data_IF_914248838792
#
_entry.id   IF_914248838792
#
_cell.length_a   1.000
_cell.length_b   1.000
_cell.length_c   1.000
_cell.angle_alpha   90.00
_cell.angle_beta   90.00
_cell.angle_gamma   90.00
#
_symmetry.space_group_name_H-M   'P 1'
#
loop_
_entity.id
_entity.type
_entity.pdbx_description
1 polymer ?
#
# COMPACT_ATOMS: atom_id res chain seq x y z
N UNK A 1 16.09 -13.89 -40.53
CA UNK A 1 15.49 -12.60 -40.02
C UNK A 1 14.99 -13.04 -38.18
N UNK A 2 16.12 -12.53 -37.58
CA UNK A 2 16.23 -12.65 -35.90
C UNK A 2 15.36 -11.20 -35.46
N UNK A 3 14.17 -11.91 -34.75
CA UNK A 3 13.72 -10.76 -34.35
C UNK A 3 14.25 -10.65 -33.00
N UNK A 4 14.07 -9.45 -32.34
CA UNK A 4 14.96 -9.12 -31.70
C UNK A 4 13.80 -8.96 -29.69
N UNK A 5 13.35 -10.26 -29.30
CA UNK A 5 12.08 -10.75 -28.17
C UNK A 5 13.54 -10.50 -26.87
N UNK A 6 14.83 -10.33 -27.21
CA UNK A 6 15.46 -10.57 -25.65
C UNK A 6 15.32 -9.14 -25.03
N UNK A 7 15.05 -7.71 -25.39
CA UNK A 7 15.65 -6.48 -24.62
C UNK A 7 14.39 -6.45 -23.98
N UNK A 8 13.27 -7.08 -23.92
CA UNK A 8 12.20 -6.94 -23.42
C UNK A 8 12.33 -7.54 -21.47
N UNK A 9 13.15 -8.92 -21.59
CA UNK A 9 13.05 -9.17 -20.30
C UNK A 9 13.96 -8.29 -20.04
N UNK A 10 15.18 -8.01 -19.93
CA UNK A 10 16.30 -6.94 -19.21
C UNK A 10 15.51 -5.81 -18.74
N UNK A 11 14.24 -5.09 -19.33
CA UNK A 11 13.65 -3.87 -18.72
C UNK A 11 13.42 -4.43 -17.27
N UNK A 12 12.19 -5.80 -16.83
CA UNK A 12 11.63 -5.95 -16.12
C UNK A 12 12.16 -6.12 -14.98
N UNK A 13 13.67 -6.60 -15.03
CA UNK A 13 14.57 -6.82 -13.92
C UNK A 13 15.22 -5.24 -13.25
N UNK A 14 15.15 -4.42 -13.73
CA UNK A 14 15.61 -2.73 -13.23
C UNK A 14 13.99 -2.50 -12.66
N UNK A 15 13.02 -2.79 -12.15
CA UNK A 15 11.94 -2.34 -11.73
C UNK A 15 11.41 -3.06 -10.37
N UNK A 16 12.51 -4.06 -9.82
CA UNK A 16 12.56 -4.56 -8.54
C UNK A 16 12.63 -3.54 -7.50
N UNK A 17 11.75 -3.03 -6.52
CA UNK A 17 12.17 -2.43 -5.81
C UNK A 17 13.05 -4.13 -5.15
N UNK A 18 14.38 -3.70 -4.94
CA UNK A 18 15.15 -4.23 -3.91
C UNK A 18 14.90 -4.40 -2.74
N UNK A 19 14.41 -5.45 -1.96
CA UNK A 19 14.01 -5.50 -0.37
C UNK A 19 14.98 -5.06 0.17
N UNK A 20 15.35 -4.21 0.64
CA UNK A 20 16.57 -3.57 1.75
C UNK A 20 16.33 -4.38 2.65
N UNK A 21 17.04 -5.49 2.70
CA UNK A 21 17.28 -6.74 3.92
C UNK A 21 18.28 -5.96 5.02
N UNK A 22 17.71 -5.07 5.75
CA UNK A 22 18.59 -4.71 6.76
C UNK A 22 17.93 -4.08 7.48
N UNK A 23 16.81 -4.19 8.49
CA UNK A 23 16.25 -3.76 9.66
C UNK A 23 15.39 -4.78 10.23
N UNK A 24 16.67 -5.86 10.93
CA UNK A 24 16.31 -6.76 12.25
C UNK A 24 16.71 -5.95 13.29
N UNK A 25 15.60 -6.21 13.85
CA UNK A 25 14.98 -5.87 15.01
C UNK A 25 16.66 -5.37 16.03
N UNK A 26 16.73 -4.03 16.50
CA UNK A 26 17.98 -3.08 17.15
C UNK A 26 18.69 -2.62 16.19
N UNK A 27 18.69 -1.29 15.79
CA UNK A 27 20.14 -0.68 15.93
C UNK A 27 21.05 -0.58 16.41
N UNK A 28 21.85 -0.09 16.76
CA UNK A 28 23.21 -0.13 17.96
C UNK A 28 22.64 -0.07 19.10
N UNK A 29 22.96 -0.34 20.23
CA UNK A 29 22.51 -0.44 21.65
C UNK A 29 22.76 0.82 21.64
N UNK A 30 21.20 0.66 22.60
CA UNK A 30 20.39 2.60 22.80
C UNK A 30 19.28 2.48 21.99
N UNK A 31 19.49 2.12 20.69
CA UNK A 31 18.04 2.30 19.52
C UNK A 31 16.68 1.70 19.98
N UNK A 32 16.41 1.28 21.40
CA UNK A 32 14.95 0.92 21.80
C UNK A 32 14.25 1.96 21.59
N UNK A 33 14.25 3.43 22.29
CA UNK A 33 13.57 4.37 22.51
C UNK A 33 13.10 4.74 21.05
N UNK A 34 13.96 5.14 19.87
CA UNK A 34 13.91 5.37 18.80
C UNK A 34 13.19 4.45 17.68
N UNK A 35 13.22 3.34 17.92
CA UNK A 35 13.03 1.59 17.47
C UNK A 35 11.37 1.95 17.41
N UNK A 36 11.32 2.43 19.12
CA UNK A 36 9.90 2.37 19.74
C UNK A 36 8.80 3.49 19.01
N UNK A 37 9.45 4.54 19.27
CA UNK A 37 9.02 5.86 18.52
C UNK A 37 8.29 5.82 17.31
N UNK A 38 9.22 5.44 16.02
CA UNK A 38 9.08 4.94 15.16
C UNK A 38 7.84 4.14 14.93
N UNK A 39 7.97 2.96 15.52
CA UNK A 39 6.93 1.66 15.73
C UNK A 39 5.76 2.49 16.17
N UNK A 40 5.65 3.53 16.94
CA UNK A 40 4.30 4.30 17.28
C UNK A 40 3.93 5.28 16.12
N UNK A 41 4.73 5.80 15.16
CA UNK A 41 4.33 6.87 14.42
C UNK A 41 3.95 5.75 13.02
N UNK A 42 4.45 4.75 12.90
CA UNK A 42 4.25 3.49 12.27
C UNK A 42 2.54 3.74 12.55
N UNK A 43 2.22 3.05 13.53
CA UNK A 43 0.88 2.47 14.21
C UNK A 43 0.07 3.59 13.61
N UNK A 44 0.05 5.48 13.87
CA UNK A 44 -0.39 6.49 13.75
C UNK A 44 -0.81 6.26 12.51
N UNK A 45 0.42 6.30 11.65
CA UNK A 45 0.39 6.84 10.10
C UNK A 45 -0.65 5.86 9.46
N UNK A 46 0.12 4.51 9.43
CA UNK A 46 -0.69 3.13 8.61
C UNK A 46 -2.28 3.01 9.33
N UNK A 47 -2.58 3.17 10.59
CA UNK A 47 -3.38 2.59 11.36
C UNK A 47 -4.94 3.77 11.78
N UNK A 48 -5.10 4.49 12.20
CA UNK A 48 -6.33 5.28 12.65
C UNK A 48 -6.19 6.43 11.67
N UNK A 49 -4.92 6.72 11.77
CA UNK A 49 -5.21 8.34 10.50
C UNK A 49 -5.15 7.84 8.80
N UNK A 50 -4.62 6.97 8.81
CA UNK A 50 -5.21 6.25 7.36
C UNK A 50 -6.84 6.13 7.14
N UNK A 51 -7.24 5.51 8.30
CA UNK A 51 -8.81 5.16 8.72
C UNK A 51 -9.64 6.16 8.36
N UNK A 52 -9.48 7.11 9.05
CA UNK A 52 -9.87 8.52 9.55
C UNK A 52 -9.99 8.98 7.67
N UNK A 53 -8.71 9.29 7.30
CA UNK A 53 -8.87 9.51 6.15
C UNK A 53 -9.49 9.29 5.10
N UNK A 54 -9.46 8.37 4.92
CA UNK A 54 -10.67 7.34 3.79
C UNK A 54 -11.99 7.52 4.20
N UNK A 55 -12.87 7.52 5.50
CA UNK A 55 -14.04 7.96 5.98
C UNK A 55 -14.15 9.34 5.36
N UNK A 56 -13.62 10.36 5.91
CA UNK A 56 -13.88 11.75 4.97
C UNK A 56 -13.55 11.58 3.22
N UNK A 57 -12.99 10.79 2.75
CA UNK A 57 -13.47 10.85 1.19
C UNK A 57 -15.14 10.09 0.94
N UNK A 58 -15.05 8.87 2.21
CA UNK A 58 -16.14 8.78 1.71
C UNK A 58 -17.38 9.39 2.19
N UNK A 59 -17.26 10.07 3.08
CA UNK A 59 -18.41 11.38 3.52
C UNK A 59 -18.63 12.44 2.69
N UNK A 60 -17.42 13.05 1.77
CA UNK A 60 -17.93 13.91 1.05
C UNK A 60 -18.39 13.57 -0.13
N UNK A 61 -18.39 12.43 -0.50
CA UNK A 61 -19.13 11.46 -1.97
C UNK A 61 -20.41 11.68 -1.47
N UNK A 62 -20.63 11.50 -0.52
CA UNK A 62 -22.05 11.42 0.17
C UNK A 62 -22.88 12.86 0.14
N UNK A 63 -22.06 13.31 0.55
CA UNK A 63 -22.13 15.39 -0.01
C UNK A 63 -22.63 15.44 -1.02
N UNK A 64 -21.76 14.57 -2.48
CA UNK A 64 -22.02 14.63 -3.61
C UNK A 64 -23.27 14.00 -3.95
N UNK A 65 -23.58 12.99 -3.69
CA UNK A 65 -25.10 12.58 -3.61
C UNK A 65 -26.29 13.54 -3.28
N UNK A 66 -26.03 14.38 -2.29
CA UNK A 66 -27.47 14.92 -1.85
C UNK A 66 -27.58 16.58 -3.20
N UNK A 67 -26.54 16.35 -4.13
CA UNK A 67 -26.50 17.53 -5.31
C UNK A 67 -27.19 16.95 -6.15
N UNK A 68 -28.02 15.97 -6.40
CA UNK A 68 -29.07 15.73 -7.36
C UNK A 68 -28.36 14.84 -8.88
N UNK A 69 -27.14 15.41 -8.96
CA UNK A 69 -26.74 15.37 -10.78
C UNK A 69 -25.18 14.27 -10.74
N UNK A 70 -25.05 12.72 -9.83
CA UNK A 70 -24.61 12.20 -9.55
C UNK A 70 -23.87 11.43 -10.17
N UNK A 71 -22.66 12.01 -10.98
CA UNK A 71 -21.46 11.29 -11.81
C UNK A 71 -21.34 9.67 -11.11
N UNK A 72 -22.30 8.51 -11.36
CA UNK A 72 -21.81 7.19 -10.90
C UNK A 72 -20.52 6.76 -10.61
N UNK A 73 -19.78 6.91 -11.60
CA UNK A 73 -18.32 6.97 -11.92
C UNK A 73 -17.52 7.73 -10.88
N UNK A 74 -17.92 8.66 -10.39
CA UNK A 74 -16.95 9.42 -9.11
C UNK A 74 -17.24 8.75 -7.89
N UNK A 75 -18.30 8.15 -7.41
CA UNK A 75 -18.04 7.47 -6.09
C UNK A 75 -17.77 5.78 -6.64
N UNK A 76 -17.75 5.43 -7.66
CA UNK A 76 -17.22 3.98 -8.01
C UNK A 76 -15.52 3.61 -7.57
N UNK A 77 -15.16 4.74 -8.52
CA UNK A 77 -13.82 5.47 -8.70
C UNK A 77 -13.50 6.03 -6.78
N UNK A 78 -13.78 6.22 -6.18
CA UNK A 78 -13.72 6.68 -4.24
C UNK A 78 -13.84 4.84 -4.33
N UNK A 79 -14.78 4.14 -3.92
CA UNK A 79 -15.30 3.09 -3.21
C UNK A 79 -14.09 1.86 -3.62
N UNK A 80 -13.44 2.01 -4.96
CA UNK A 80 -12.31 1.20 -5.69
C UNK A 80 -11.06 2.03 -4.91
N UNK A 81 -10.79 3.14 -4.64
CA UNK A 81 -9.67 4.17 -3.78
C UNK A 81 -9.36 3.63 -2.69
N UNK A 82 -10.70 3.34 -1.93
CA UNK A 82 -10.72 2.63 -0.49
C UNK A 82 -10.33 1.04 -0.54
N UNK A 83 -10.48 0.44 -0.95
CA UNK A 83 -10.84 -1.15 -1.33
C UNK A 83 -8.54 -1.36 -1.59
N UNK A 84 -8.46 -0.89 -2.59
CA UNK A 84 -6.84 -0.50 -2.21
C UNK A 84 -6.19 -0.51 -1.19
N UNK A 85 -6.16 1.00 -0.52
CA UNK A 85 -6.38 1.30 0.85
C UNK A 85 -6.46 0.34 1.92
N UNK A 86 -7.26 0.15 2.63
CA UNK A 86 -7.63 -1.07 3.27
C UNK A 86 -7.60 -2.19 3.11
N UNK A 87 -7.53 -2.85 1.68
CA UNK A 87 -7.36 -4.29 1.36
C UNK A 87 -6.03 -4.60 1.10
N UNK A 88 -4.84 -3.49 0.82
CA UNK A 88 -3.19 -3.58 0.71
C UNK A 88 -2.19 -4.72 1.71
N UNK A 89 -2.94 -4.64 2.75
CA UNK A 89 -2.40 -5.35 3.38
C UNK A 89 -2.56 -7.16 3.52
N UNK A 90 -4.07 -6.96 3.10
CA UNK A 90 -4.52 -8.44 2.56
C UNK A 90 -3.93 -9.15 1.77
N UNK A 91 -4.04 -8.39 0.67
CA UNK A 91 -3.15 -8.22 -0.71
C UNK A 91 -1.71 -8.97 -0.46
N UNK A 92 -1.22 -8.30 0.04
CA UNK A 92 0.53 -8.12 0.84
C UNK A 92 0.51 -9.25 1.43
N UNK A 93 -0.08 -9.66 2.56
CA UNK A 93 -0.33 -11.06 3.47
C UNK A 93 -0.28 -12.29 2.73
N UNK A 94 -1.06 -12.19 1.45
CA UNK A 94 -1.52 -13.18 0.67
C UNK A 94 -0.08 -13.77 -0.17
N UNK A 95 0.12 -12.64 -0.73
CA UNK A 95 1.80 -12.63 -1.55
C UNK A 95 2.66 -13.16 -0.80
N UNK A 96 2.81 -12.48 0.72
CA UNK A 96 3.98 -12.95 1.71
C UNK A 96 4.05 -14.54 1.60
N UNK A 97 2.70 -15.38 2.02
CA UNK A 97 2.33 -16.28 2.03
C UNK A 97 2.84 -17.46 0.85
N UNK A 98 1.85 -16.74 -0.21
CA UNK A 98 2.77 -17.88 -1.31
C UNK A 98 4.40 -17.51 -1.51
N UNK A 99 5.08 -16.92 -1.49
CA UNK A 99 6.61 -16.79 -1.68
C UNK A 99 7.11 -17.98 -0.26
N UNK A 100 6.24 -17.40 0.63
CA UNK A 100 7.04 -18.30 2.08
C UNK A 100 7.19 -19.93 1.81
N UNK A 101 6.04 -20.05 1.17
CA UNK A 101 5.67 -21.73 0.97
C UNK A 101 6.75 -22.49 -0.32
N UNK A 102 6.77 -20.85 -1.55
CA UNK A 102 7.96 -21.40 -2.57
C UNK A 102 9.13 -21.08 -2.56
N UNK A 103 9.86 -20.79 -1.67
CA UNK A 103 11.22 -20.48 -0.86
C UNK A 103 11.77 -21.67 -0.41
#
# INVERSE_FOLDING_TARGET
MKKPVSSLTAAIMLAAPGMAHAQGAGGPAGSGPIVSALGWLQATLLGQVATTVAVIAVAMVGFMMLTGRLNWRFGATVIVGCFILFGSAAIVGGIQSTAAIAG
#
